data_IF_705737155705
#
_entry.id   IF_705737155705
#
_cell.length_a   1.000
_cell.length_b   1.000
_cell.length_c   1.000
_cell.angle_alpha   90.00
_cell.angle_beta   90.00
_cell.angle_gamma   90.00
#
_symmetry.space_group_name_H-M   'P 1'
#
loop_
_entity.id
_entity.type
_entity.pdbx_description
1 polymer ?
#
# COMPACT_ATOMS: atom_id res chain seq x y z
N UNK A 1 3.35 -6.14 -9.90
CA UNK A 1 3.77 -5.19 -9.37
C UNK A 1 4.55 -6.56 -8.05
N UNK A 2 5.68 -6.08 -7.73
CA UNK A 2 6.35 -7.29 -6.83
C UNK A 2 7.25 -6.71 -5.73
N UNK A 3 6.18 -5.95 -5.18
CA UNK A 3 6.00 -5.52 -3.59
C UNK A 3 5.96 -7.29 -2.95
N UNK A 4 6.18 -7.11 -2.11
CA UNK A 4 5.35 -8.48 -1.16
C UNK A 4 5.55 -7.95 0.20
N UNK A 5 4.39 -8.59 1.42
CA UNK A 5 4.39 -8.31 2.49
C UNK A 5 4.23 -9.17 3.20
N UNK A 6 5.23 -9.85 4.63
CA UNK A 6 4.88 -10.51 5.14
C UNK A 6 5.19 -9.91 6.92
N UNK A 7 4.34 -11.35 7.54
CA UNK A 7 4.35 -11.19 9.22
C UNK A 7 4.96 -12.44 9.58
N UNK A 8 5.31 -11.85 10.80
CA UNK A 8 6.39 -12.91 11.54
C UNK A 8 5.43 -12.52 13.02
N UNK A 9 4.89 -13.79 14.11
CA UNK A 9 5.02 -13.95 15.59
C UNK A 9 5.27 -15.06 16.15
N UNK A 10 6.15 -14.91 16.84
CA UNK A 10 6.96 -16.06 17.64
C UNK A 10 6.30 -16.39 18.50
N UNK A 11 6.51 -17.52 19.56
CA UNK A 11 5.75 -18.13 20.87
C UNK A 11 6.17 -17.13 22.37
N UNK A 12 7.47 -16.49 22.19
CA UNK A 12 7.58 -15.71 22.85
C UNK A 12 6.90 -14.38 22.66
N UNK A 13 6.27 -14.21 21.76
CA UNK A 13 4.98 -12.68 21.31
C UNK A 13 5.85 -11.84 20.84
N UNK A 14 6.95 -12.08 20.29
CA UNK A 14 7.84 -10.93 19.24
C UNK A 14 7.18 -11.02 18.46
N UNK A 15 7.43 -9.98 17.68
CA UNK A 15 6.34 -9.84 16.15
C UNK A 15 7.20 -8.81 15.06
N UNK A 16 7.38 -9.54 14.02
CA UNK A 16 8.15 -8.61 12.79
C UNK A 16 7.56 -8.62 11.64
N UNK A 17 7.06 -7.76 11.08
CA UNK A 17 6.47 -6.98 9.88
C UNK A 17 7.34 -6.25 8.89
N UNK A 18 7.25 -6.49 7.76
CA UNK A 18 8.47 -6.41 6.48
C UNK A 18 7.54 -6.07 5.29
N UNK A 19 8.17 -5.70 4.98
CA UNK A 19 7.47 -5.02 3.34
C UNK A 19 8.68 -4.59 2.47
N UNK A 20 9.09 -5.16 1.67
CA UNK A 20 10.20 -5.08 1.00
C UNK A 20 10.10 -5.60 -0.90
N UNK A 21 10.75 -4.77 -1.70
CA UNK A 21 10.39 -4.71 -2.68
C UNK A 21 11.73 -4.65 -3.86
N UNK A 22 11.77 -4.77 -5.34
CA UNK A 22 12.80 -4.41 -6.35
C UNK A 22 12.00 -3.38 -7.04
N UNK A 23 10.60 -2.93 -6.33
CA UNK A 23 9.44 -1.91 -7.06
C UNK A 23 8.35 -2.88 -8.33
N UNK A 24 8.75 -2.66 -9.04
CA UNK A 24 8.03 -3.57 -10.27
C UNK A 24 8.22 -4.97 -10.32
N UNK A 25 7.33 -5.60 -11.31
CA UNK A 25 7.73 -6.90 -11.42
C UNK A 25 8.89 -7.22 -12.54
N UNK A 26 9.83 -7.82 -11.59
CA UNK A 26 11.41 -7.64 -12.04
C UNK A 26 12.06 -6.90 -11.74
N UNK A 27 11.61 -6.04 -11.08
CA UNK A 27 11.75 -4.58 -11.02
C UNK A 27 12.70 -4.04 -12.12
N UNK A 28 13.79 -3.55 -13.24
CA UNK A 28 14.33 -2.91 -14.42
C UNK A 28 14.05 -4.50 -15.10
N UNK A 29 13.98 -5.50 -15.23
CA UNK A 29 13.92 -6.67 -16.07
C UNK A 29 15.27 -7.26 -16.30
N UNK A 30 16.53 -6.36 -15.29
CA UNK A 30 17.98 -7.00 -15.34
C UNK A 30 18.25 -7.56 -14.88
N UNK A 31 19.31 -8.34 -14.65
CA UNK A 31 20.16 -9.63 -13.55
C UNK A 31 20.99 -8.36 -13.58
N UNK A 32 21.68 -8.44 -12.48
CA UNK A 32 23.11 -7.58 -12.12
C UNK A 32 24.19 -8.40 -12.17
N UNK A 33 24.22 -8.33 -13.82
CA UNK A 33 25.53 -9.15 -14.35
C UNK A 33 25.15 -10.64 -13.71
N UNK A 34 26.14 -11.52 -13.46
CA UNK A 34 25.94 -12.91 -13.18
C UNK A 34 25.35 -13.28 -12.08
N UNK A 35 25.34 -12.59 -11.18
CA UNK A 35 24.80 -13.01 -9.54
C UNK A 35 23.36 -13.23 -9.59
N UNK A 36 22.68 -13.83 -10.41
CA UNK A 36 21.41 -14.26 -10.41
C UNK A 36 20.41 -13.24 -9.63
N UNK A 37 20.38 -11.85 -9.26
CA UNK A 37 19.37 -11.25 -8.81
C UNK A 37 18.77 -9.89 -9.62
N UNK A 38 17.68 -9.49 -9.95
CA UNK A 38 17.42 -8.64 -10.45
C UNK A 38 17.53 -7.44 -9.83
N UNK A 39 17.59 -6.13 -10.61
CA UNK A 39 17.93 -4.89 -10.19
C UNK A 39 16.42 -4.51 -9.86
N UNK A 40 16.45 -3.86 -8.82
CA UNK A 40 15.06 -2.83 -8.35
C UNK A 40 14.91 -1.80 -9.37
N UNK A 41 13.91 -1.47 -9.74
CA UNK A 41 13.62 0.24 -10.42
C UNK A 41 12.62 1.20 -9.14
N UNK A 42 13.09 1.00 -8.41
CA UNK A 42 12.94 2.08 -7.09
C UNK A 42 13.29 3.85 -7.35
N UNK A 43 14.13 3.88 -8.47
CA UNK A 43 14.14 5.50 -8.67
C UNK A 43 12.87 5.75 -9.48
N UNK A 44 11.57 4.88 -9.93
CA UNK A 44 10.70 5.85 -10.24
C UNK A 44 9.80 6.16 -8.77
N UNK A 45 9.87 5.69 -8.15
CA UNK A 45 9.65 6.28 -6.68
C UNK A 45 10.02 7.95 -5.94
N UNK A 46 11.05 8.72 -6.93
CA UNK A 46 11.20 9.85 -7.07
C UNK A 46 10.88 10.95 -7.57
N UNK A 47 10.74 11.57 -7.57
CA UNK A 47 9.64 13.04 -8.39
C UNK A 47 10.73 13.23 -9.56
N UNK A 48 10.62 12.57 -10.58
CA UNK A 48 11.75 12.88 -11.36
C UNK A 48 11.38 14.33 -12.51
N UNK A 49 9.89 14.83 -12.16
CA UNK A 49 9.29 16.11 -12.57
C UNK A 49 8.35 16.46 -11.82
N UNK A 50 8.86 17.98 -10.78
CA UNK A 50 7.18 18.73 -10.35
C UNK A 50 5.66 18.45 -10.70
N UNK A 51 5.07 17.80 -9.92
CA UNK A 51 3.54 17.81 -10.68
C UNK A 51 3.02 16.32 -12.00
N UNK A 52 3.70 16.12 -12.09
CA UNK A 52 3.73 14.77 -12.58
C UNK A 52 3.59 13.64 -11.94
N UNK A 53 2.81 12.91 -12.24
CA UNK A 53 2.63 11.49 -11.67
C UNK A 53 3.44 10.38 -12.31
N UNK A 54 4.01 9.48 -10.77
CA UNK A 54 5.03 8.34 -11.10
C UNK A 54 4.05 7.30 -12.04
N UNK A 55 4.84 6.31 -12.00
CA UNK A 55 3.80 5.25 -12.88
C UNK A 55 2.69 4.50 -11.68
N UNK A 56 2.72 4.86 -10.58
CA UNK A 56 1.21 4.85 -9.53
C UNK A 56 0.61 5.72 -9.88
N UNK A 57 0.67 6.71 -10.25
CA UNK A 57 -0.24 7.96 -10.25
C UNK A 57 0.18 9.04 -9.15
N UNK A 58 0.87 8.72 -8.37
CA UNK A 58 1.41 9.48 -7.47
C UNK A 58 2.33 11.22 -7.69
N UNK A 59 1.61 12.05 -7.76
CA UNK A 59 1.92 13.60 -8.12
C UNK A 59 2.73 13.95 -6.63
N UNK A 60 4.11 14.38 -6.98
CA UNK A 60 4.80 14.40 -5.67
C UNK A 60 5.74 16.18 -6.13
N UNK A 61 5.82 16.80 -5.30
CA UNK A 61 6.85 17.96 -4.99
C UNK A 61 8.37 17.72 -5.28
N UNK A 62 8.96 18.57 -4.99
CA UNK A 62 10.51 19.27 -4.73
C UNK A 62 11.12 18.12 -3.69
N UNK A 63 10.48 17.56 -2.41
CA UNK A 63 10.69 17.22 -1.27
C UNK A 63 11.12 15.40 -1.62
N UNK A 64 11.05 15.02 -2.46
CA UNK A 64 10.87 13.98 -3.24
C UNK A 64 11.58 14.17 -4.42
N UNK A 65 12.47 14.70 -4.65
CA UNK A 65 13.53 14.82 -6.42
C UNK A 65 14.36 14.18 -5.54
N UNK A 66 15.32 13.67 -6.96
CA UNK A 66 16.12 12.94 -7.11
C UNK A 66 17.62 13.64 -6.77
N UNK A 67 18.23 13.16 -5.44
CA UNK A 67 19.62 13.63 -4.70
C UNK A 67 20.27 12.50 -4.75
N UNK A 68 21.75 12.89 -4.75
CA UNK A 68 22.80 12.02 -4.42
C UNK A 68 22.55 11.31 -2.91
N UNK A 69 22.59 9.76 -2.72
CA UNK A 69 22.34 9.69 -1.04
C UNK A 69 20.92 9.39 -0.74
N UNK A 70 20.21 9.98 -1.28
CA UNK A 70 18.31 10.10 -0.78
C UNK A 70 17.77 9.05 -1.13
N UNK A 71 16.69 8.37 -0.22
CA UNK A 71 16.35 7.09 -0.34
C UNK A 71 14.73 7.96 -0.79
N UNK A 72 14.69 7.46 -1.79
CA UNK A 72 12.94 7.80 -2.29
C UNK A 72 11.65 7.27 -1.70
N UNK A 73 11.13 8.22 -1.32
CA UNK A 73 9.32 8.22 -0.58
C UNK A 73 9.16 6.85 -1.29
N UNK A 74 8.04 5.91 -0.06
CA UNK A 74 7.52 4.74 0.04
C UNK A 74 6.34 4.92 0.48
N UNK A 75 4.78 4.16 -0.13
CA UNK A 75 4.04 4.16 0.63
C UNK A 75 4.41 2.71 1.40
N UNK A 76 4.89 1.76 1.71
CA UNK A 76 4.94 0.64 2.50
C UNK A 76 4.80 1.28 3.61
N UNK A 77 4.00 0.70 4.52
CA UNK A 77 3.30 0.53 5.76
C UNK A 77 3.51 -0.72 6.88
N UNK A 78 4.60 -1.36 7.16
CA UNK A 78 4.89 -2.38 7.83
C UNK A 78 4.45 -2.25 9.00
N UNK A 79 2.57 -2.73 10.04
CA UNK A 79 2.52 -2.46 10.80
C UNK A 79 2.23 -3.23 11.65
N UNK A 80 2.39 -3.01 12.94
CA UNK A 80 2.35 -3.74 14.04
C UNK A 80 1.44 -3.14 15.38
N UNK A 81 0.03 -3.71 15.18
CA UNK A 81 -0.75 -2.77 16.53
C UNK A 81 -1.06 -3.25 17.62
N UNK A 82 -0.73 -2.79 18.85
CA UNK A 82 -0.97 -2.95 20.60
C UNK A 82 -2.25 -2.91 21.03
N UNK A 83 -2.35 -3.75 21.76
CA UNK A 83 -3.51 -3.90 22.25
C UNK A 83 -3.26 -3.79 24.24
N UNK A 84 -3.47 -2.82 25.20
CA UNK A 84 -3.22 -2.95 26.38
C UNK A 84 -1.47 -3.30 26.75
N UNK A 85 -0.41 -2.96 25.14
CA UNK A 85 1.02 -3.53 25.99
C UNK A 85 1.48 -4.97 25.08
N UNK A 86 0.68 -5.20 24.70
CA UNK A 86 0.48 -6.61 23.86
C UNK A 86 0.53 -6.69 22.42
N UNK A 87 0.97 -7.34 21.80
CA UNK A 87 0.77 -7.77 20.21
C UNK A 87 -0.85 -7.77 19.81
N UNK A 88 -1.53 -7.73 18.68
CA UNK A 88 -2.91 -7.57 18.50
C UNK A 88 -3.02 -7.84 17.73
N UNK A 89 -2.36 -7.22 16.33
CA UNK A 89 -1.88 -7.27 15.42
C UNK A 89 -0.96 -7.35 14.31
N UNK A 90 -0.15 -7.76 13.59
CA UNK A 90 0.48 -7.85 12.26
C UNK A 90 0.52 -7.76 11.10
N UNK A 91 0.12 -6.39 10.38
CA UNK A 91 -0.31 -6.45 8.67
C UNK A 91 0.62 -5.33 8.09
N UNK A 92 0.16 -5.41 6.67
CA UNK A 92 0.79 -4.78 5.98
C UNK A 92 0.36 -5.58 4.48
N UNK A 93 0.46 -4.72 3.35
CA UNK A 93 0.05 -5.26 2.11
C UNK A 93 1.41 -4.42 0.85
N UNK A 94 1.29 -5.60 -0.16
CA UNK A 94 1.90 -4.65 -1.27
C UNK A 94 0.75 -3.76 -2.09
N UNK A 95 1.14 -3.16 -2.44
CA UNK A 95 0.31 -2.07 -3.96
C UNK A 95 0.19 -1.18 -4.49
N UNK A 96 1.70 -0.82 -4.36
CA UNK A 96 2.37 0.79 -4.57
C UNK A 96 1.74 2.03 -4.01
N UNK A 97 0.46 2.49 -4.57
CA UNK A 97 -0.33 3.72 -3.76
C UNK A 97 -1.17 3.14 -3.05
N UNK A 98 -1.66 1.89 -3.07
CA UNK A 98 -3.05 1.11 -2.74
C UNK A 98 -2.29 0.49 -1.09
N UNK A 99 -1.34 0.85 -0.68
CA UNK A 99 -0.72 0.19 0.28
C UNK A 99 -1.35 0.53 1.71
N UNK A 100 -0.94 2.10 1.88
CA UNK A 100 -1.74 3.22 2.70
C UNK A 100 -3.24 2.28 3.27
N UNK A 101 -4.09 2.52 2.17
CA UNK A 101 -5.31 2.19 2.41
C UNK A 101 -5.59 1.09 2.71
N UNK A 102 -5.39 0.17 1.72
CA UNK A 102 -5.36 -1.21 1.86
C UNK A 102 -4.58 -1.80 3.56
N UNK A 103 -3.69 -1.41 3.93
CA UNK A 103 -3.18 -1.52 4.99
C UNK A 103 -4.61 -0.80 6.82
N UNK A 104 -5.03 0.31 5.73
CA UNK A 104 -5.67 1.03 6.72
C UNK A 104 -6.91 0.67 6.97
N UNK A 105 -7.58 -0.30 6.13
CA UNK A 105 -8.80 -0.81 6.04
C UNK A 105 -8.78 -1.98 6.70
N UNK A 106 -7.91 -3.26 6.71
CA UNK A 106 -7.52 -3.90 7.59
C UNK A 106 -6.96 -3.73 8.86
N UNK A 107 -6.58 -2.39 9.44
CA UNK A 107 -7.12 -2.44 10.71
C UNK A 107 -8.26 -1.85 11.26
N UNK A 108 -8.76 -1.12 10.71
CA UNK A 108 -10.41 -0.96 10.47
C UNK A 108 -11.59 -1.88 10.59
N UNK A 109 -11.10 -2.94 10.36
CA UNK A 109 -12.08 -3.76 9.74
C UNK A 109 -11.94 -4.76 11.11
N UNK A 110 -10.43 -5.26 11.41
CA UNK A 110 -10.61 -5.60 12.68
C UNK A 110 -10.61 -4.76 13.94
N UNK A 111 -10.11 -3.31 14.05
CA UNK A 111 -10.31 -2.71 15.24
C UNK A 111 -12.23 -1.98 15.54
N UNK A 112 -12.38 -1.62 14.14
CA UNK A 112 -14.32 -0.65 14.69
C UNK A 112 -14.89 -1.46 14.13
N UNK A 113 -14.77 -2.78 13.51
CA UNK A 113 -15.80 -3.79 12.28
C UNK A 113 -16.04 -4.97 13.19
N UNK A 114 -14.93 -5.47 14.71
CA UNK A 114 -14.79 -6.23 15.11
C UNK A 114 -14.64 -7.79 14.18
N UNK A 115 -14.03 -7.49 12.72
CA UNK A 115 -13.95 -8.81 12.06
C UNK A 115 -12.58 -9.73 12.66
N UNK A 116 -11.90 -11.10 12.55
CA UNK A 116 -10.91 -11.71 12.01
C UNK A 116 -10.31 -11.33 11.35
N UNK A 117 -8.78 -11.49 11.60
CA UNK A 117 -7.79 -11.32 10.69
C UNK A 117 -8.05 -11.88 8.82
N UNK A 118 -8.69 -13.26 8.90
CA UNK A 118 -9.04 -13.47 7.16
C UNK A 118 -10.76 -12.88 7.02
N UNK A 119 -11.54 -12.20 7.83
CA UNK A 119 -12.30 -11.58 7.93
C UNK A 119 -12.16 -10.40 6.79
N UNK A 120 -11.48 -9.74 7.68
CA UNK A 120 -10.38 -8.67 7.64
C UNK A 120 -9.45 -8.40 5.96
N UNK A 121 -9.30 -9.77 5.47
CA UNK A 121 -8.18 -9.96 4.61
C UNK A 121 -9.26 -10.25 3.56
N UNK A 122 -10.31 -11.06 3.49
CA UNK A 122 -11.56 -11.03 2.42
C UNK A 122 -12.33 -9.77 2.38
N UNK A 123 -12.41 -9.19 2.96
CA UNK A 123 -13.07 -8.03 2.91
C UNK A 123 -12.63 -7.16 1.93
N UNK A 124 -13.67 -6.59 0.60
CA UNK A 124 -13.69 -5.87 -0.52
C UNK A 124 -12.72 -4.63 0.26
N UNK A 125 -12.10 -3.81 -1.36
CA UNK A 125 -11.02 -2.82 -0.77
C UNK A 125 -12.29 -1.29 -1.16
N UNK A 126 -11.88 -0.25 -0.67
CA UNK A 126 -11.73 0.65 -1.15
C UNK A 126 -10.41 2.00 -1.18
N UNK A 127 -10.27 2.66 -2.51
CA UNK A 127 -9.16 3.66 -2.66
C UNK A 127 -8.73 4.74 -3.12
N UNK A 128 -9.22 5.77 -2.63
CA UNK A 128 -8.69 7.06 -2.93
C UNK A 128 -7.36 7.57 -2.77
N UNK A 129 -6.66 8.31 -3.70
CA UNK A 129 -4.97 8.65 -3.64
C UNK A 129 -5.41 10.11 -4.17
N UNK A 130 -6.31 11.02 -4.15
CA UNK A 130 -6.89 12.63 -4.22
C UNK A 130 -6.31 12.40 -5.92
N UNK A 131 -5.03 12.02 -6.46
CA UNK A 131 -4.78 11.95 -8.28
C UNK A 131 -4.81 10.88 -8.51
N UNK A 132 -5.93 10.15 -9.56
CA UNK A 132 -6.94 10.81 -9.97
C UNK A 132 -7.58 11.17 -9.05
N UNK A 133 -8.49 12.25 -9.43
CA UNK A 133 -9.78 12.20 -8.29
C UNK A 133 -10.84 11.58 -8.70
N UNK A 134 -10.82 9.92 -8.09
CA UNK A 134 -11.91 8.87 -8.64
C UNK A 134 -11.19 8.10 -7.27
N UNK A 135 -12.61 7.53 -6.80
CA UNK A 135 -12.59 6.03 -6.14
C UNK A 135 -12.67 5.08 -6.34
N UNK A 136 -11.35 4.24 -6.68
CA UNK A 136 -11.53 2.56 -7.30
C UNK A 136 -11.64 1.86 -5.79
N UNK A 137 -12.93 1.09 -6.30
CA UNK A 137 -13.39 -0.09 -5.27
C UNK A 137 -13.90 -1.29 -5.82
N UNK A 138 -12.99 -2.17 -5.25
CA UNK A 138 -13.60 -3.99 -5.33
C UNK A 138 -15.18 -4.21 -5.22
N UNK A 139 -15.26 -5.04 -6.28
CA UNK A 139 -16.63 -5.76 -6.44
C UNK A 139 -17.27 -6.05 -5.28
N UNK A 140 -18.35 -5.63 -4.74
CA UNK A 140 -19.01 -5.94 -3.48
C UNK A 140 -18.87 -5.32 -2.76
N UNK A 141 -18.08 -3.81 -2.81
CA UNK A 141 -18.03 -2.97 -1.64
C UNK A 141 -18.99 -2.10 -1.19
N UNK A 142 -19.39 -1.96 -1.87
CA UNK A 142 -20.87 -0.97 -2.04
C UNK A 142 -22.03 -1.77 -2.54
N UNK A 143 -23.27 -0.92 -1.92
CA UNK A 143 -24.67 -1.45 -2.33
C UNK A 143 -24.77 -0.10 -3.38
N UNK A 144 -25.93 -0.95 -4.18
CA UNK A 144 -26.10 0.50 -4.95
C UNK A 144 -26.56 1.93 -4.71
N UNK A 145 -27.72 1.46 -3.51
CA UNK A 145 -28.31 2.94 -2.48
C UNK A 145 -26.91 3.28 -1.98
N UNK A 146 -25.62 2.67 -1.47
CA UNK A 146 -24.90 3.50 -1.15
C UNK A 146 -23.72 4.61 -2.10
N UNK A 147 -23.35 3.73 -2.95
CA UNK A 147 -23.07 3.96 -4.56
C UNK A 147 -23.39 5.66 -4.73
N UNK A 148 -24.86 5.21 -5.01
CA UNK A 148 -25.68 6.65 -5.70
C UNK A 148 -25.82 7.58 -4.69
N UNK A 149 -25.52 7.59 -3.33
CA UNK A 149 -25.35 8.39 -1.93
C UNK A 149 -24.07 8.91 -2.19
N UNK A 150 -23.21 8.53 -2.48
CA UNK A 150 -21.54 8.98 -2.96
C UNK A 150 -21.34 10.10 -3.44
N UNK A 151 -22.49 9.27 -5.45
CA UNK A 151 -22.22 10.32 -6.23
C UNK A 151 -23.23 11.01 -5.97
N UNK A 152 -23.96 11.51 -5.46
CA UNK A 152 -24.47 12.56 -5.08
C UNK A 152 -23.98 13.90 -4.39
N UNK A 153 -22.51 13.07 -3.52
CA UNK A 153 -21.80 14.28 -2.83
C UNK A 153 -20.90 14.44 -3.50
N UNK A 154 -20.73 14.10 -5.01
CA UNK A 154 -19.71 14.57 -5.82
C UNK A 154 -18.44 13.35 -6.19
N UNK A 155 -18.45 12.42 -5.33
CA UNK A 155 -17.53 11.21 -5.81
C UNK A 155 -17.61 10.54 -7.18
N UNK A 156 -16.67 10.48 -7.71
CA UNK A 156 -16.76 9.55 -8.76
C UNK A 156 -16.12 8.11 -8.57
N UNK A 157 -16.74 6.85 -9.09
CA UNK A 157 -16.07 5.53 -9.23
C UNK A 157 -15.36 4.98 -10.50
N UNK A 158 -14.45 4.28 -10.22
CA UNK A 158 -13.22 3.04 -11.14
C UNK A 158 -13.11 1.92 -10.62
#
# INVERSE_FOLDING_TARGET
MHTTHYSVLDAKGNAVSVTYSINYLFGVGMMAGNTGFFLNNTMDDFTSKPGVPNSFGLVQGHVNEIQPGKIPLSSMVPSIVLKHGKVFMVTGSPGGSTIISSTLESILNVVDFGMNMQQAVDAPRMHMQWYPDAIFVEPGYLTPTTQAALEKMGYSFK
#
